data_IF_134109379533
#
_entry.id   IF_134109379533
#
_cell.length_a   1.000
_cell.length_b   1.000
_cell.length_c   1.000
_cell.angle_alpha   90.00
_cell.angle_beta   90.00
_cell.angle_gamma   90.00
#
_symmetry.space_group_name_H-M   'P 1'
#
loop_
_entity.id
_entity.type
_entity.pdbx_description
1 polymer ?
#
# COMPACT_ATOMS: atom_id res chain seq x y z
N UNK A 1 20.85 -52.83 24.17
CA UNK A 1 21.93 -51.38 24.49
C UNK A 1 21.53 -49.59 23.46
N UNK A 2 21.13 -48.67 24.36
CA UNK A 2 20.90 -47.49 23.87
C UNK A 2 21.23 -47.35 22.10
N UNK A 3 20.49 -46.51 21.72
CA UNK A 3 20.35 -45.94 20.68
C UNK A 3 20.93 -44.47 21.28
N UNK A 4 21.36 -43.67 20.59
CA UNK A 4 21.91 -42.08 20.58
C UNK A 4 20.68 -41.17 19.87
N UNK A 5 20.14 -40.53 21.09
CA UNK A 5 18.77 -39.32 20.61
C UNK A 5 19.59 -38.62 19.34
N UNK A 6 18.80 -38.24 18.54
CA UNK A 6 19.19 -36.59 17.50
C UNK A 6 19.09 -36.06 17.92
N UNK A 7 19.91 -34.75 17.76
CA UNK A 7 20.04 -33.57 17.80
C UNK A 7 18.97 -32.80 17.51
N UNK A 8 17.84 -32.39 17.99
CA UNK A 8 16.96 -31.44 17.32
C UNK A 8 17.83 -30.67 17.20
N UNK A 9 17.80 -30.12 15.82
CA UNK A 9 18.17 -28.23 15.26
C UNK A 9 17.57 -28.10 15.65
N UNK A 10 16.61 -26.84 16.73
CA UNK A 10 16.39 -25.73 16.95
C UNK A 10 16.76 -24.75 15.87
N UNK A 11 16.11 -24.66 14.67
CA UNK A 11 15.66 -23.47 13.70
C UNK A 11 15.11 -22.40 15.05
N UNK A 12 15.86 -21.61 15.14
CA UNK A 12 14.70 -20.37 15.55
C UNK A 12 14.74 -19.61 14.06
N UNK A 13 13.50 -19.60 14.01
CA UNK A 13 12.66 -18.64 12.97
C UNK A 13 13.38 -17.31 13.03
N UNK A 14 14.72 -16.57 12.55
CA UNK A 14 14.79 -15.33 12.32
C UNK A 14 13.42 -15.02 11.79
N UNK A 15 12.79 -14.03 12.82
CA UNK A 15 11.44 -13.62 12.04
C UNK A 15 12.14 -12.81 11.36
N UNK A 16 11.79 -12.73 10.18
CA UNK A 16 11.87 -12.18 9.05
C UNK A 16 10.78 -11.24 9.12
N UNK A 17 11.01 -9.77 8.58
CA UNK A 17 10.05 -9.01 8.94
C UNK A 17 9.09 -9.29 7.20
N UNK A 18 7.97 -8.66 7.48
CA UNK A 18 6.83 -8.94 6.46
C UNK A 18 7.02 -7.72 5.53
N UNK A 19 6.36 -8.27 3.90
CA UNK A 19 6.42 -7.28 3.45
C UNK A 19 5.88 -6.11 3.51
N UNK A 20 4.80 -6.03 4.21
CA UNK A 20 3.73 -5.14 4.77
C UNK A 20 4.60 -4.34 6.18
N UNK A 21 5.50 -4.86 7.06
CA UNK A 21 5.86 -4.21 7.84
C UNK A 21 7.20 -3.29 7.23
N UNK A 22 7.51 -4.11 6.11
CA UNK A 22 8.71 -3.37 5.29
C UNK A 22 8.26 -2.16 4.71
N UNK A 23 6.81 -2.13 4.01
CA UNK A 23 6.37 -1.02 3.41
C UNK A 23 5.66 0.12 4.22
N UNK A 24 5.44 -0.20 5.70
CA UNK A 24 5.10 0.80 6.38
C UNK A 24 6.41 1.80 7.05
N UNK A 25 7.32 0.81 7.26
CA UNK A 25 8.68 1.30 7.69
C UNK A 25 9.32 2.45 6.72
N UNK A 26 9.05 1.86 5.82
CA UNK A 26 9.57 2.97 4.66
C UNK A 26 8.60 4.27 4.06
N UNK A 27 7.31 3.72 4.36
CA UNK A 27 6.36 5.09 4.03
C UNK A 27 6.33 5.72 5.53
N UNK A 28 6.58 5.26 6.71
CA UNK A 28 7.48 6.48 7.71
C UNK A 28 8.47 7.12 7.74
N UNK A 29 9.74 6.54 6.91
CA UNK A 29 10.88 7.29 6.61
C UNK A 29 10.20 8.19 5.45
N UNK A 30 9.17 8.00 4.59
CA UNK A 30 9.24 9.27 3.23
C UNK A 30 8.40 10.48 3.95
N UNK A 31 7.33 9.71 5.26
CA UNK A 31 6.63 11.05 5.51
C UNK A 31 7.20 11.69 6.64
N UNK A 32 8.69 11.53 7.24
CA UNK A 32 9.34 11.94 8.18
C UNK A 32 10.42 12.85 7.18
N UNK A 33 10.66 12.72 5.62
CA UNK A 33 11.47 13.45 5.29
C UNK A 33 10.62 14.71 4.58
N UNK A 34 9.72 14.11 4.19
CA UNK A 34 8.31 15.25 3.71
C UNK A 34 8.26 16.09 4.95
N UNK A 35 7.58 15.91 6.25
CA UNK A 35 7.60 17.18 6.91
C UNK A 35 9.15 17.70 7.46
N UNK A 36 10.35 16.92 7.26
CA UNK A 36 11.71 17.82 6.93
C UNK A 36 11.67 19.03 6.03
N UNK A 37 10.82 18.53 5.00
CA UNK A 37 11.48 18.80 3.85
C UNK A 37 10.47 20.56 4.00
N UNK A 38 9.35 20.26 4.10
CA UNK A 38 8.19 21.27 4.40
C UNK A 38 8.59 22.45 5.66
N UNK A 39 9.65 21.83 6.88
CA UNK A 39 9.74 22.75 7.68
C UNK A 39 11.27 23.71 7.12
N UNK A 40 11.86 22.38 6.16
CA UNK A 40 12.92 23.56 5.62
C UNK A 40 12.40 24.91 4.70
N UNK A 41 11.82 24.29 3.78
CA UNK A 41 10.52 25.48 2.49
C UNK A 41 10.17 26.60 3.60
N UNK A 42 9.61 26.28 4.73
CA UNK A 42 9.27 27.42 5.23
C UNK A 42 10.13 28.74 6.00
N UNK A 43 11.51 27.85 5.91
CA UNK A 43 12.85 29.06 6.27
C UNK A 43 13.64 29.44 5.35
N UNK A 44 13.20 28.67 4.00
CA UNK A 44 14.20 28.93 3.46
C UNK A 44 15.56 28.37 3.19
N UNK A 45 15.68 27.15 3.85
CA UNK A 45 16.82 26.37 3.97
C UNK A 45 16.87 25.40 2.67
N UNK A 46 17.48 26.02 1.54
CA UNK A 46 17.93 24.78 0.66
C UNK A 46 18.60 24.24 0.14
N UNK A 47 19.62 23.94 1.68
CA UNK A 47 20.73 22.75 1.91
C UNK A 47 20.02 21.76 2.38
N UNK A 48 19.08 22.00 3.80
CA UNK A 48 18.05 20.51 4.10
C UNK A 48 17.09 20.49 3.53
N UNK A 49 16.50 20.94 2.09
CA UNK A 49 16.04 20.68 1.23
C UNK A 49 16.49 19.85 0.36
N UNK A 50 17.94 20.25 -0.39
CA UNK A 50 18.37 19.27 -1.28
C UNK A 50 18.83 18.11 -0.36
N UNK A 51 19.25 18.15 0.79
CA UNK A 51 19.33 16.79 1.58
C UNK A 51 18.46 15.33 1.62
N UNK A 52 17.35 16.38 1.68
CA UNK A 52 16.19 15.84 1.94
C UNK A 52 15.58 15.32 0.26
N UNK A 53 15.85 15.69 -1.03
CA UNK A 53 15.28 15.46 -1.77
C UNK A 53 16.53 14.08 -2.36
N UNK A 54 17.28 14.24 -1.75
CA UNK A 54 18.92 13.01 -1.79
C UNK A 54 18.20 11.60 -1.61
N UNK A 55 18.15 12.41 -0.23
CA UNK A 55 17.37 10.87 0.90
C UNK A 55 16.09 10.30 -0.07
N UNK A 56 14.97 10.89 -0.48
CA UNK A 56 13.81 10.74 -1.18
C UNK A 56 14.26 9.62 -2.03
N UNK A 57 15.45 10.10 -3.10
CA UNK A 57 15.83 9.36 -4.12
C UNK A 57 16.83 8.35 -3.77
N UNK A 58 17.03 7.63 -2.60
CA UNK A 58 17.47 6.53 -2.15
C UNK A 58 16.67 5.76 -1.63
N UNK A 59 15.23 6.54 -0.90
CA UNK A 59 14.37 5.31 -0.38
C UNK A 59 13.68 5.20 -1.76
N UNK A 60 13.16 5.71 -2.84
CA UNK A 60 12.90 5.43 -4.09
C UNK A 60 14.13 4.34 -4.63
N UNK A 61 14.98 4.08 -4.85
CA UNK A 61 16.14 2.87 -5.23
C UNK A 61 15.97 1.84 -4.32
N UNK A 62 15.75 2.09 -3.21
CA UNK A 62 15.32 0.85 -2.57
C UNK A 62 14.25 0.17 -2.21
N UNK A 63 13.11 1.46 -2.60
CA UNK A 63 11.64 0.20 -2.82
C UNK A 63 11.67 -0.46 -4.50
N UNK A 64 12.61 0.15 -5.31
CA UNK A 64 12.13 -0.30 -6.48
C UNK A 64 13.60 -1.66 -6.62
N UNK A 65 14.54 -1.66 -5.87
CA UNK A 65 15.26 -2.88 -5.82
C UNK A 65 14.23 -4.09 -5.33
N UNK A 66 13.09 -3.97 -4.32
CA UNK A 66 12.17 -4.88 -3.94
C UNK A 66 11.56 -5.15 -5.20
N UNK A 67 11.16 -4.97 -6.29
CA UNK A 67 10.49 -4.92 -7.70
C UNK A 67 9.56 -4.05 -7.55
N UNK A 68 9.06 -4.47 -8.80
CA UNK A 68 7.40 -3.75 -9.25
C UNK A 68 6.20 -3.58 -8.43
N UNK A 69 6.23 -4.91 -8.37
CA UNK A 69 4.72 -5.17 -7.25
C UNK A 69 5.20 -4.62 -5.96
N UNK A 70 6.18 -4.58 -5.28
CA UNK A 70 6.24 -3.94 -4.17
C UNK A 70 6.77 -2.33 -4.23
N UNK A 71 7.08 -1.79 -5.41
CA UNK A 71 6.83 -0.39 -5.72
C UNK A 71 4.82 0.08 -6.18
N UNK A 72 4.59 -0.71 -6.94
CA UNK A 72 3.17 -0.68 -6.77
C UNK A 72 2.05 -0.59 -5.62
N UNK A 73 2.09 -1.53 -4.79
CA UNK A 73 1.68 -1.69 -3.11
C UNK A 73 2.44 -0.24 -2.30
N UNK A 74 3.62 0.21 -2.43
CA UNK A 74 3.62 1.47 -1.80
C UNK A 74 3.13 2.49 -2.03
N UNK A 75 2.82 2.73 -3.58
CA UNK A 75 1.91 3.94 -4.09
C UNK A 75 0.54 3.30 -3.36
N UNK A 76 -0.43 2.29 -3.51
CA UNK A 76 -1.74 2.30 -2.85
C UNK A 76 -1.46 2.54 -1.70
N UNK A 77 -0.64 2.26 -0.72
CA UNK A 77 -0.37 2.07 0.76
C UNK A 77 -0.26 3.67 1.33
N UNK A 78 0.73 4.34 0.52
CA UNK A 78 0.73 5.79 0.72
C UNK A 78 -0.49 6.73 0.08
N UNK A 79 -0.89 6.42 -1.13
CA UNK A 79 -2.47 6.69 -1.31
C UNK A 79 -3.63 6.77 -0.18
N UNK A 80 -3.61 5.49 -0.03
CA UNK A 80 -4.40 4.93 1.85
C UNK A 80 -4.05 5.96 2.91
N UNK A 81 -2.47 6.19 2.74
CA UNK A 81 -2.58 6.76 4.26
C UNK A 81 -2.79 8.42 4.08
N UNK A 82 -2.31 9.21 2.72
CA UNK A 82 -2.69 10.38 2.60
C UNK A 82 -4.12 10.33 2.32
N UNK A 83 -4.84 9.73 2.22
CA UNK A 83 -6.56 10.10 2.15
C UNK A 83 -7.25 9.67 3.39
N UNK A 84 -6.43 9.09 4.38
CA UNK A 84 -6.85 8.97 5.43
C UNK A 84 -7.56 7.45 5.58
N UNK A 85 -7.79 6.49 4.85
CA UNK A 85 -8.43 5.58 4.80
C UNK A 85 -7.36 4.68 5.51
N UNK A 86 -8.99 3.21 6.09
CA UNK A 86 -7.81 2.09 5.95
C UNK A 86 -7.62 0.75 5.70
N UNK A 87 -8.53 1.44 4.42
CA UNK A 87 -8.08 -0.29 3.71
C UNK A 87 -7.45 0.41 2.31
N UNK A 88 -6.77 -0.57 1.61
CA UNK A 88 -6.15 -0.49 0.34
C UNK A 88 -7.73 -0.59 -0.75
N UNK A 89 -6.98 1.56 -1.62
CA UNK A 89 -8.27 1.03 -3.03
C UNK A 89 -7.68 0.58 -4.10
N UNK A 90 -8.37 -0.19 -4.64
CA UNK A 90 -7.65 -0.08 -6.40
C UNK A 90 -8.93 0.78 -7.05
N UNK A 91 -8.28 2.05 -7.01
CA UNK A 91 -9.15 2.83 -7.80
C UNK A 91 -8.78 2.91 -9.65
N UNK A 92 -9.90 3.09 -10.19
CA UNK A 92 -9.49 2.68 -11.61
C UNK A 92 -9.53 2.17 -12.72
N UNK A 93 -9.48 1.72 -14.26
CA UNK A 93 -9.56 0.89 -14.64
C UNK A 93 -8.21 -0.17 -14.16
N UNK A 94 -8.74 -1.24 -13.56
CA UNK A 94 -8.29 -2.63 -13.55
C UNK A 94 -8.11 -3.90 -14.54
N UNK A 95 -7.15 -4.56 -15.48
CA UNK A 95 -7.24 -5.12 -16.21
C UNK A 95 -6.45 -6.73 -16.33
N UNK A 96 -6.08 -6.23 -15.29
CA UNK A 96 -5.32 -7.69 -14.15
C UNK A 96 -5.76 -8.06 -12.84
N UNK A 97 -7.20 -8.59 -12.20
CA UNK A 97 -7.71 -8.67 -10.86
C UNK A 97 -6.89 -9.80 -10.47
N UNK A 98 -6.28 -10.66 -11.45
CA UNK A 98 -5.84 -11.86 -10.75
C UNK A 98 -4.39 -11.59 -10.17
N UNK A 99 -3.57 -10.65 -11.28
CA UNK A 99 -2.26 -10.37 -10.62
C UNK A 99 -2.30 -9.89 -9.51
N UNK A 100 -2.97 -8.42 -9.39
CA UNK A 100 -3.38 -7.71 -7.89
C UNK A 100 -3.15 -8.77 -6.49
N UNK A 101 -4.47 -9.87 -7.00
CA UNK A 101 -5.16 -10.62 -5.66
C UNK A 101 -3.73 -11.54 -5.21
N UNK A 102 -3.13 -11.95 -6.14
CA UNK A 102 -2.08 -12.59 -5.80
C UNK A 102 -0.77 -11.44 -4.82
N UNK A 103 -0.80 -10.26 -5.56
CA UNK A 103 0.57 -9.71 -4.78
C UNK A 103 -0.26 -9.35 -3.50
N UNK A 104 -1.66 -9.07 -3.23
CA UNK A 104 -2.55 -8.65 -2.25
C UNK A 104 -2.08 -9.65 -1.07
N UNK A 105 -2.78 -10.96 -1.38
CA UNK A 105 -2.25 -12.40 -0.73
C UNK A 105 -0.73 -12.13 -0.23
N UNK A 106 0.31 -11.85 -1.18
CA UNK A 106 2.12 -12.26 -0.69
C UNK A 106 2.04 -10.97 0.36
N UNK A 107 1.34 -9.52 0.54
CA UNK A 107 1.58 -8.68 1.32
C UNK A 107 0.51 -9.17 2.58
N UNK A 108 -0.46 -9.93 2.22
CA UNK A 108 -0.94 -10.18 3.48
C UNK A 108 -2.46 -9.45 3.85
N UNK A 109 -2.90 -9.04 2.68
CA UNK A 109 -4.16 -7.98 2.82
C UNK A 109 -5.33 -8.95 3.15
N UNK A 110 -6.15 -8.28 3.60
CA UNK A 110 -7.83 -9.46 3.92
C UNK A 110 -8.60 -8.63 3.53
N UNK A 111 -8.37 -7.52 3.38
CA UNK A 111 -9.89 -6.76 3.08
C UNK A 111 -9.26 -5.58 1.73
N UNK A 112 -9.91 -4.91 0.76
CA UNK A 112 -9.66 -3.83 0.11
C UNK A 112 -10.61 -3.49 -0.67
N UNK A 113 -10.63 -2.11 -0.83
CA UNK A 113 -12.18 -1.63 -1.83
C UNK A 113 -11.03 -1.40 -3.21
N UNK A 114 -12.81 -1.37 -3.74
CA UNK A 114 -12.67 -1.49 -5.31
C UNK A 114 -13.33 0.03 -5.43
N UNK A 115 -12.81 1.39 -5.86
CA UNK A 115 -13.36 2.15 -6.35
C UNK A 115 -13.38 2.51 -8.04
N UNK A 116 -14.69 2.98 -8.73
CA UNK A 116 -14.00 3.24 -10.22
C UNK A 116 -15.05 3.93 -10.62
N UNK A 117 -14.96 5.30 -11.61
CA UNK A 117 -16.20 6.13 -12.59
C UNK A 117 -16.22 5.34 -13.82
N UNK A 118 -15.98 4.06 -13.96
CA UNK A 118 -15.99 3.92 -15.37
C UNK A 118 -16.71 2.95 -15.37
N UNK A 119 -17.75 3.14 -16.98
CA UNK A 119 -18.87 2.17 -16.99
C UNK A 119 -18.56 0.08 -16.67
N UNK A 120 -17.44 -0.32 -16.67
CA UNK A 120 -16.92 -0.98 -16.80
C UNK A 120 -17.32 -1.77 -15.08
N UNK A 121 -16.29 -0.75 -14.33
CA UNK A 121 -16.68 -1.38 -12.87
C UNK A 121 -17.49 -2.50 -11.90
N UNK A 122 -18.35 -2.88 -12.43
CA UNK A 122 -19.30 -3.78 -12.30
C UNK A 122 -18.92 -4.60 -12.86
N UNK A 123 -18.49 -4.76 -14.23
CA UNK A 123 -17.89 -6.07 -14.49
C UNK A 123 -16.17 -6.37 -13.82
N UNK A 124 -16.04 -5.89 -13.77
CA UNK A 124 -14.55 -5.72 -12.71
C UNK A 124 -14.60 -6.23 -11.41
N UNK A 125 -15.49 -5.95 -10.74
CA UNK A 125 -16.24 -6.07 -9.39
C UNK A 125 -16.38 -7.28 -9.30
N UNK A 126 -17.55 -7.93 -10.23
CA UNK A 126 -18.09 -9.02 -10.63
C UNK A 126 -16.53 -10.27 -10.87
N UNK A 127 -15.49 -9.55 -11.96
CA UNK A 127 -14.30 -10.96 -11.82
C UNK A 127 -13.69 -10.98 -10.14
N UNK A 128 -13.65 -9.73 -9.22
CA UNK A 128 -12.86 -10.38 -8.25
C UNK A 128 -14.01 -11.39 -7.49
N UNK A 129 -15.46 -11.11 -7.53
CA UNK A 129 -15.94 -12.45 -6.94
C UNK A 129 -15.63 -13.84 -7.76
N UNK A 130 -15.67 -14.01 -8.79
CA UNK A 130 -15.11 -15.05 -9.95
C UNK A 130 -13.63 -15.88 -9.64
N UNK A 131 -13.22 -14.70 -9.01
CA UNK A 131 -11.24 -14.82 -8.60
C UNK A 131 -11.80 -15.49 -6.88
N UNK A 132 -12.31 -15.83 -6.14
CA UNK A 132 -12.92 -16.07 -5.04
C UNK A 132 -12.97 -15.01 -3.55
N UNK A 133 -13.20 -13.56 -4.32
CA UNK A 133 -13.42 -12.71 -3.33
C UNK A 133 -14.40 -12.41 -3.09
N UNK A 134 -14.68 -12.34 -1.65
CA UNK A 134 -16.39 -12.39 -1.26
C UNK A 134 -16.73 -10.35 -0.90
N UNK A 135 -17.59 -10.36 -2.14
CA UNK A 135 -18.54 -9.25 -1.98
C UNK A 135 -19.09 -8.43 -0.96
N UNK A 136 -18.85 -7.93 0.13
CA UNK A 136 -19.01 -7.24 1.80
C UNK A 136 -20.19 -6.38 1.36
N UNK A 137 -20.35 -5.98 0.05
CA UNK A 137 -21.18 -4.46 0.52
C UNK A 137 -20.67 -3.16 -0.72
N UNK A 138 -20.86 -2.26 0.03
CA UNK A 138 -20.65 -0.88 -0.54
C UNK A 138 -20.02 -0.34 0.74
N UNK A 139 -19.03 0.84 0.53
CA UNK A 139 -18.63 1.39 1.63
C UNK A 139 -18.15 3.09 1.21
N UNK A 140 -18.05 4.04 2.19
CA UNK A 140 -17.84 5.26 1.46
C UNK A 140 -15.78 5.05 1.84
N UNK A 141 -15.49 5.76 1.02
CA UNK A 141 -13.54 5.76 1.46
C UNK A 141 -14.13 7.38 0.66
N UNK A 142 -12.43 8.14 1.55
CA UNK A 142 -11.64 9.27 0.80
C UNK A 142 -10.94 9.28 -0.95
N UNK A 143 -11.57 9.39 -1.75
CA UNK A 143 -11.30 9.50 -2.85
C UNK A 143 -10.09 10.19 -3.68
N UNK A 144 -9.83 9.80 -4.77
CA UNK A 144 -8.12 10.92 -4.87
C UNK A 144 -8.76 12.64 -5.32
N UNK A 145 -9.74 13.19 -5.73
CA UNK A 145 -10.73 14.08 -5.75
C UNK A 145 -10.69 15.37 -4.42
N UNK A 146 -10.13 16.64 -4.46
CA UNK A 146 -10.20 17.00 -3.50
C UNK A 146 -11.54 17.90 -3.82
N UNK A 147 -12.37 18.33 -3.03
CA UNK A 147 -13.31 18.84 -3.01
C UNK A 147 -13.37 20.64 -3.22
N UNK A 148 -13.87 20.93 -4.07
CA UNK A 148 -13.73 22.37 -5.01
C UNK A 148 -13.49 23.32 -3.66
N UNK A 149 -12.33 24.34 -3.87
CA UNK A 149 -11.97 25.15 -2.81
C UNK A 149 -11.39 24.67 -0.94
N UNK A 150 -11.48 23.29 -1.00
CA UNK A 150 -11.11 22.77 0.22
C UNK A 150 -10.17 21.99 0.15
N UNK A 151 -9.09 21.76 1.26
CA UNK A 151 -8.02 20.73 1.03
C UNK A 151 -8.68 19.30 1.55
N UNK A 152 -9.86 19.07 1.95
CA UNK A 152 -10.59 18.26 2.08
C UNK A 152 -10.65 16.60 0.83
N UNK A 153 -10.60 15.64 0.98
CA UNK A 153 -10.70 14.24 0.13
C UNK A 153 -12.48 14.22 -0.29
N UNK A 154 -12.99 14.48 -1.38
CA UNK A 154 -14.09 14.27 -1.40
C UNK A 154 -14.06 12.40 -1.08
N UNK A 155 -15.50 12.19 -0.98
CA UNK A 155 -16.12 10.69 0.03
C UNK A 155 -16.29 10.53 -1.35
N UNK A 156 -16.45 9.02 -1.95
CA UNK A 156 -16.68 8.30 -2.69
C UNK A 156 -17.27 7.06 -2.24
N UNK A 157 -18.24 6.39 -3.00
CA UNK A 157 -18.61 4.89 -2.90
C UNK A 157 -17.41 3.85 -3.71
N UNK A 158 -17.25 3.00 -2.79
CA UNK A 158 -16.42 2.11 -3.44
C UNK A 158 -17.19 0.22 -2.59
N UNK A 159 -17.01 -0.62 -3.44
CA UNK A 159 -16.91 -1.79 -3.17
C UNK A 159 -16.27 -2.42 -2.24
N UNK A 160 -16.69 -2.81 -1.25
CA UNK A 160 -15.66 -3.47 -0.23
C UNK A 160 -15.50 -4.95 -0.43
N UNK A 161 -14.20 -5.18 -0.42
CA UNK A 161 -14.29 -7.02 -1.26
C UNK A 161 -13.42 -7.86 0.33
N UNK A 162 -13.67 -8.89 0.81
CA UNK A 162 -12.46 -9.71 1.46
C UNK A 162 -11.89 -10.94 0.64
N UNK A 163 -10.44 -11.06 0.44
CA UNK A 163 -9.85 -12.28 0.32
C UNK A 163 -9.70 -13.19 0.88
#
# INVERSE_FOLDING_TARGET
>A
MYMPKGKAHNHKEENKMTKMEMMEKLYGRSEELEKKFDAAEKVGDAQTMQACRDAYQELVKEVQAEGEDFGNMMRLYSDMKKHGNSLLDLSGTYQEPEKILKVFREFGVKEFTFSSTWSSAVQVAWQFTQLGCKLKGMTEIYGSGQKFMSNEYERIPAFLFSL
#
